data_IF_702149624803
#
_entry.id   IF_702149624803
#
_cell.length_a   1.000
_cell.length_b   1.000
_cell.length_c   1.000
_cell.angle_alpha   90.00
_cell.angle_beta   90.00
_cell.angle_gamma   90.00
#
_symmetry.space_group_name_H-M   'P 1'
#
loop_
_entity.id
_entity.type
_entity.pdbx_description
1 polymer ?
#
# COMPACT_ATOMS: atom_id res chain seq x y z
N UNK A 1 -20.50 24.99 -24.46
CA UNK A 1 -20.29 25.64 -23.28
C UNK A 1 -20.14 24.84 -21.83
N UNK A 2 -20.72 23.34 -22.01
CA UNK A 2 -20.33 22.54 -20.70
C UNK A 2 -19.00 22.27 -20.34
N UNK A 3 -18.55 21.74 -21.22
CA UNK A 3 -16.79 21.54 -20.92
C UNK A 3 -15.93 22.09 -19.86
N UNK A 4 -15.79 23.36 -20.30
CA UNK A 4 -15.51 23.92 -19.24
C UNK A 4 -15.63 24.75 -17.75
N UNK A 5 -17.17 24.46 -17.70
CA UNK A 5 -17.97 24.38 -16.70
C UNK A 5 -17.18 23.17 -15.75
N UNK A 6 -17.53 22.11 -15.95
CA UNK A 6 -17.05 20.70 -16.00
C UNK A 6 -15.90 20.49 -15.53
N UNK A 7 -14.69 21.02 -16.24
CA UNK A 7 -13.40 20.75 -15.79
C UNK A 7 -13.00 21.78 -14.70
N UNK A 8 -13.77 22.97 -14.53
CA UNK A 8 -13.42 23.94 -13.50
C UNK A 8 -14.20 23.29 -12.47
N UNK A 9 -15.28 22.83 -12.34
CA UNK A 9 -15.74 21.56 -11.52
C UNK A 9 -15.37 20.49 -10.69
N UNK A 10 -14.26 19.73 -12.00
CA UNK A 10 -13.69 18.40 -11.63
C UNK A 10 -12.06 19.16 -10.84
N UNK A 11 -11.86 20.48 -11.12
CA UNK A 11 -10.72 21.03 -10.35
C UNK A 11 -11.02 21.56 -9.09
N UNK A 12 -12.32 21.74 -8.75
CA UNK A 12 -12.86 21.92 -7.19
C UNK A 12 -12.93 21.09 -6.43
N UNK A 13 -13.24 19.63 -6.86
CA UNK A 13 -13.30 18.07 -6.69
C UNK A 13 -12.44 17.50 -6.74
N UNK A 14 -11.32 18.05 -6.54
CA UNK A 14 -9.99 16.74 -6.73
C UNK A 14 -10.06 16.68 -4.99
N UNK A 15 -9.93 15.11 -4.87
CA UNK A 15 -9.84 14.28 -3.72
C UNK A 15 -8.22 14.09 -3.06
N UNK A 16 -8.02 14.86 -2.39
CA UNK A 16 -6.29 15.43 -1.85
C UNK A 16 -6.47 13.81 -0.60
N UNK A 17 -5.38 13.25 -0.60
CA UNK A 17 -5.09 12.14 -0.04
C UNK A 17 -3.62 12.45 0.35
N UNK A 18 -3.55 11.81 1.63
CA UNK A 18 -1.92 11.29 1.85
C UNK A 18 -1.49 9.41 2.05
N UNK A 19 -0.60 9.11 1.36
CA UNK A 19 -0.35 7.78 1.36
C UNK A 19 1.31 7.53 1.50
N UNK A 20 1.31 6.85 2.93
CA UNK A 20 2.82 6.09 3.37
C UNK A 20 3.01 4.90 2.76
N UNK A 21 3.94 4.95 2.32
CA UNK A 21 4.86 3.88 1.85
C UNK A 21 5.82 2.87 2.70
N UNK A 22 5.38 2.05 3.25
CA UNK A 22 6.58 1.38 4.54
C UNK A 22 7.02 0.10 3.79
N UNK A 23 7.89 -0.61 4.28
CA UNK A 23 8.33 -2.25 4.31
C UNK A 23 10.03 -2.20 3.99
N UNK A 24 10.25 -3.39 3.99
CA UNK A 24 11.64 -3.62 4.03
C UNK A 24 12.18 -2.72 3.16
N UNK A 25 13.92 -2.59 3.18
CA UNK A 25 14.37 -2.17 2.14
C UNK A 25 14.65 -3.27 0.91
N UNK A 26 14.11 -3.08 -0.62
CA UNK A 26 14.45 -3.68 -1.67
C UNK A 26 13.03 -4.12 -1.56
N UNK A 27 11.93 -4.24 -0.83
CA UNK A 27 10.68 -4.45 -0.87
C UNK A 27 10.02 -3.60 -2.39
N UNK A 28 10.80 -3.13 -3.39
CA UNK A 28 10.12 -2.19 -4.18
C UNK A 28 9.56 -0.97 -4.26
N UNK A 29 8.90 -0.76 -3.22
CA UNK A 29 8.20 0.56 -2.49
C UNK A 29 8.86 1.93 -3.53
N UNK A 30 9.78 2.51 -3.89
CA UNK A 30 10.24 3.16 -4.99
C UNK A 30 10.01 2.88 -6.26
N UNK A 31 9.93 1.76 -6.15
CA UNK A 31 9.91 1.25 -7.66
C UNK A 31 8.29 1.30 -8.20
N UNK A 32 7.64 1.05 -7.06
CA UNK A 32 5.76 0.83 -7.32
C UNK A 32 4.86 2.48 -7.27
N UNK A 33 6.09 3.47 -6.18
CA UNK A 33 5.79 4.89 -6.41
C UNK A 33 6.04 5.48 -7.98
N UNK A 34 7.29 4.93 -8.21
CA UNK A 34 7.44 5.46 -9.82
C UNK A 34 6.61 5.41 -10.75
N UNK A 35 5.88 3.95 -10.70
CA UNK A 35 5.19 3.21 -11.42
C UNK A 35 3.85 4.02 -11.07
N UNK A 36 3.56 4.62 -10.60
CA UNK A 36 2.41 4.97 -9.81
C UNK A 36 2.03 6.17 -10.78
N UNK A 37 3.14 7.02 -10.46
CA UNK A 37 3.29 8.07 -10.53
C UNK A 37 4.04 8.79 -12.35
N UNK A 38 4.45 7.59 -13.09
CA UNK A 38 5.07 8.02 -14.28
C UNK A 38 4.37 7.08 -15.49
N UNK A 39 3.72 5.97 -14.81
CA UNK A 39 2.86 4.75 -15.80
C UNK A 39 4.03 3.64 -16.26
N UNK A 40 5.25 3.97 -15.56
CA UNK A 40 6.36 2.70 -16.30
C UNK A 40 7.24 3.00 -14.76
N UNK A 41 8.05 1.34 -14.66
CA UNK A 41 9.24 1.56 -14.02
C UNK A 41 10.82 2.26 -14.51
N UNK A 42 11.13 2.93 -13.07
CA UNK A 42 12.56 3.42 -13.39
C UNK A 42 13.59 2.91 -12.75
N UNK A 43 14.96 2.60 -12.82
CA UNK A 43 15.73 2.31 -12.37
C UNK A 43 15.55 3.20 -11.00
N UNK A 44 15.76 2.81 -9.82
CA UNK A 44 15.88 3.09 -8.33
C UNK A 44 17.31 2.52 -7.53
N UNK A 45 17.40 3.81 -6.41
CA UNK A 45 18.64 3.26 -5.78
C UNK A 45 17.82 3.17 -4.25
N UNK A 46 18.21 3.05 -3.69
CA UNK A 46 17.66 2.64 -2.16
C UNK A 46 17.71 4.39 -1.69
N UNK A 47 16.50 4.32 -1.14
CA UNK A 47 15.61 5.26 -0.18
C UNK A 47 16.60 5.73 0.78
N UNK A 48 17.82 6.48 0.75
CA UNK A 48 17.86 7.59 1.80
C UNK A 48 16.70 8.14 2.91
N UNK A 49 16.41 8.04 3.77
CA UNK A 49 15.62 8.61 4.65
C UNK A 49 13.81 8.85 3.95
N UNK A 50 13.78 9.73 3.30
CA UNK A 50 12.41 9.89 2.33
C UNK A 50 12.50 11.00 1.74
N UNK A 51 11.40 10.18 0.58
CA UNK A 51 11.25 10.41 -0.69
C UNK A 51 9.72 10.78 -0.76
N UNK A 52 8.80 12.14 -1.32
CA UNK A 52 7.82 12.59 -1.46
C UNK A 52 7.48 12.76 -2.83
N UNK A 53 6.31 12.33 -3.29
CA UNK A 53 5.64 12.45 -4.96
C UNK A 53 4.36 12.76 -5.00
N UNK A 54 3.92 13.66 -5.94
CA UNK A 54 2.35 13.41 -6.22
C UNK A 54 2.24 12.93 -7.09
N UNK A 55 1.11 12.48 -6.91
CA UNK A 55 0.70 11.51 -8.16
C UNK A 55 -0.84 12.03 -8.66
N UNK A 56 -1.27 12.29 -9.51
CA UNK A 56 -2.56 12.71 -9.72
C UNK A 56 -3.08 11.64 -10.87
N UNK A 57 -4.37 10.67 -10.39
CA UNK A 57 -5.09 9.91 -11.06
C UNK A 57 -6.77 9.88 -11.10
N UNK A 58 -7.23 9.96 -12.24
CA UNK A 58 -8.92 9.65 -11.97
C UNK A 58 -9.92 11.19 -11.33
N UNK A 59 -9.15 12.13 -11.10
CA UNK A 59 -9.68 12.77 -10.29
C UNK A 59 -9.34 12.66 -8.47
N UNK A 60 -8.26 11.74 -8.49
CA UNK A 60 -7.73 11.80 -7.21
C UNK A 60 -6.18 12.48 -7.21
N UNK A 61 -5.99 13.10 -5.97
CA UNK A 61 -4.36 14.03 -6.04
C UNK A 61 -4.22 12.95 -4.68
N UNK A 62 -2.65 12.41 -5.28
CA UNK A 62 -2.09 11.70 -3.60
C UNK A 62 -0.85 12.34 -3.16
N UNK A 63 -0.79 12.41 -2.14
CA UNK A 63 0.77 12.52 -1.87
C UNK A 63 1.29 12.03 -0.97
N UNK A 64 2.55 11.24 -1.61
CA UNK A 64 3.20 9.61 -1.03
C UNK A 64 4.03 10.35 -0.82
N UNK A 65 4.24 9.35 0.22
CA UNK A 65 5.37 9.28 1.43
C UNK A 65 6.54 8.06 1.44
N UNK A 66 7.56 7.87 0.59
CA UNK A 66 7.87 7.20 0.26
C UNK A 66 8.93 6.71 1.27
N UNK A 67 9.22 5.64 2.48
CA UNK A 67 9.91 5.80 3.47
C UNK A 67 11.21 4.93 3.33
N UNK A 68 12.60 5.12 3.37
CA UNK A 68 13.52 3.78 3.73
C UNK A 68 13.18 3.20 4.53
N UNK A 69 13.79 1.72 3.98
CA UNK A 69 13.10 0.29 4.65
C UNK A 69 14.42 0.03 5.35
N UNK A 70 15.55 0.29 5.01
CA UNK A 70 16.76 -0.23 5.73
C UNK A 70 16.33 -0.08 7.58
N UNK A 71 17.34 -0.76 7.95
CA UNK A 71 17.14 -0.92 10.02
C UNK A 71 16.96 0.71 10.70
N UNK A 72 18.13 1.49 10.11
CA UNK A 72 18.36 3.12 10.73
C UNK A 72 16.70 3.78 10.36
N UNK A 73 16.40 3.51 9.29
CA UNK A 73 14.98 4.20 9.60
C UNK A 73 13.55 3.89 9.75
N UNK A 74 13.63 2.34 10.24
CA UNK A 74 12.06 1.92 10.25
C UNK A 74 12.05 2.72 11.78
N UNK A 75 12.29 2.95 12.53
CA UNK A 75 11.92 3.86 13.71
C UNK A 75 10.99 4.94 13.08
N UNK A 76 11.43 5.46 11.84
CA UNK A 76 10.54 6.74 12.06
C UNK A 76 9.42 6.45 11.22
N UNK A 77 9.08 5.29 10.89
CA UNK A 77 7.74 5.28 10.19
C UNK A 77 6.38 5.60 11.08
N UNK A 78 6.53 5.76 12.40
CA UNK A 78 5.55 5.63 12.91
C UNK A 78 5.33 7.20 13.26
N UNK A 79 6.43 8.12 12.87
CA UNK A 79 6.14 9.70 12.76
C UNK A 79 5.22 9.84 11.47
N UNK A 80 5.44 9.53 10.70
CA UNK A 80 4.94 9.62 8.83
C UNK A 80 3.65 9.00 8.88
N UNK A 81 3.39 7.44 9.47
CA UNK A 81 1.83 6.94 9.52
C UNK A 81 0.91 7.77 10.33
N UNK A 82 1.17 8.28 11.13
CA UNK A 82 0.14 8.79 11.98
C UNK A 82 -0.53 10.47 11.12
N UNK A 83 -1.22 10.41 10.95
CA UNK A 83 -2.47 10.91 10.39
C UNK A 83 -2.35 10.86 9.00
N UNK A 84 -2.16 10.15 8.50
CA UNK A 84 -1.92 9.24 7.04
C UNK A 84 -3.39 9.37 6.66
N UNK A 85 -3.95 9.26 5.16
CA UNK A 85 -5.48 8.73 4.90
C UNK A 85 -4.98 7.40 4.67
N UNK A 86 -4.17 6.48 4.09
CA UNK A 86 -3.81 5.46 4.11
C UNK A 86 -2.67 4.73 4.02
N UNK A 87 -2.12 3.37 4.35
CA UNK A 87 -0.49 3.31 4.63
C UNK A 87 -1.06 2.02 3.48
N UNK A 88 0.70 2.15 3.10
CA UNK A 88 0.80 0.94 1.91
C UNK A 88 1.90 -0.08 2.32
N UNK A 89 1.78 -1.35 3.25
CA UNK A 89 3.01 -1.92 3.52
C UNK A 89 3.23 -2.98 2.61
N UNK A 90 4.50 -2.57 1.87
CA UNK A 90 5.00 -3.29 0.81
C UNK A 90 6.02 -4.47 1.15
N UNK A 91 5.63 -5.79 0.88
CA UNK A 91 6.65 -7.15 1.48
C UNK A 91 7.36 -7.46 -0.19
N UNK A 92 8.36 -8.40 -0.31
CA UNK A 92 8.85 -8.57 -1.22
C UNK A 92 8.66 -10.11 -1.12
N UNK A 93 7.73 -10.71 -1.89
CA UNK A 93 7.53 -11.87 -1.71
C UNK A 93 8.41 -13.01 -2.26
N UNK A 94 9.48 -12.71 -2.85
CA UNK A 94 10.55 -14.05 -3.21
C UNK A 94 11.63 -14.09 -2.12
N UNK A 95 11.56 -12.85 -0.97
CA UNK A 95 12.49 -12.42 -0.47
C UNK A 95 12.22 -13.45 1.09
N UNK A 96 12.22 -15.00 1.17
CA UNK A 96 11.57 -15.95 1.72
C UNK A 96 12.59 -15.42 3.34
N UNK A 97 13.52 -15.00 3.32
CA UNK A 97 14.31 -15.01 4.96
C UNK A 97 14.02 -13.70 5.44
N UNK A 98 13.54 -12.41 4.69
CA UNK A 98 13.01 -11.40 5.12
C UNK A 98 11.40 -11.14 6.06
N UNK A 99 10.75 -12.28 5.21
CA UNK A 99 9.05 -12.43 5.57
C UNK A 99 8.97 -12.48 7.17
N UNK A 100 10.25 -13.30 7.97
CA UNK A 100 9.45 -13.33 9.43
C UNK A 100 9.55 -12.11 10.08
N UNK A 101 10.72 -11.32 9.14
CA UNK A 101 11.34 -9.35 9.53
C UNK A 101 10.35 -8.73 9.55
N UNK A 102 9.84 -8.93 7.93
CA UNK A 102 8.51 -7.80 7.26
C UNK A 102 7.42 -8.27 8.09
N UNK A 103 7.17 -8.97 8.65
CA UNK A 103 5.71 -9.35 9.91
C UNK A 103 6.29 -8.67 10.95
N UNK A 104 7.32 -8.96 11.38
CA UNK A 104 7.55 -8.47 12.65
C UNK A 104 7.15 -6.69 13.07
N UNK A 105 8.06 -6.17 11.60
CA UNK A 105 8.03 -4.93 11.91
C UNK A 105 6.66 -4.19 11.13
N UNK A 106 6.04 -5.04 10.84
CA UNK A 106 4.46 -4.90 10.16
C UNK A 106 3.05 -4.91 11.77
N UNK A 107 3.91 -6.13 12.93
CA UNK A 107 3.17 -5.75 13.87
C UNK A 107 3.32 -4.90 14.96
N UNK A 108 4.57 -4.74 14.66
CA UNK A 108 5.36 -3.08 15.49
C UNK A 108 4.42 -1.70 15.02
N UNK A 109 4.06 -1.59 13.87
CA UNK A 109 3.46 -0.58 13.73
C UNK A 109 1.76 -1.00 13.77
N UNK A 110 1.72 -1.66 13.70
CA UNK A 110 -0.39 -2.17 14.53
C UNK A 110 -0.20 -1.96 15.90
N UNK A 111 0.93 -2.20 16.53
CA UNK A 111 0.80 -1.72 17.79
C UNK A 111 0.42 -0.79 18.20
N UNK A 112 0.89 0.71 17.40
CA UNK A 112 0.35 1.77 17.42
C UNK A 112 -1.14 2.13 17.42
N UNK A 113 -1.71 2.46 18.82
CA UNK A 113 -3.53 2.51 18.76
C UNK A 113 -3.72 4.09 18.00
N UNK A 114 -3.19 4.88 17.58
CA UNK A 114 -3.27 6.11 16.77
C UNK A 114 -3.28 5.31 15.20
N UNK A 115 -2.32 4.42 14.78
CA UNK A 115 -3.45 3.58 13.49
C UNK A 115 -4.34 2.93 13.77
N UNK A 116 -5.15 2.48 14.34
CA UNK A 116 -6.22 1.48 14.66
C UNK A 116 -7.62 1.94 13.43
N UNK A 117 -7.39 3.50 12.92
CA UNK A 117 -8.87 3.97 12.84
C UNK A 117 -7.99 4.19 11.00
N UNK A 118 -6.81 4.04 10.72
CA UNK A 118 -6.26 4.13 9.09
C UNK A 118 -5.89 2.52 8.54
N UNK A 119 -6.50 3.06 7.31
CA UNK A 119 -6.59 1.75 6.32
C UNK A 119 -5.17 1.35 5.72
N UNK A 120 -4.73 0.25 5.89
CA UNK A 120 -3.50 -0.30 5.73
C UNK A 120 -4.17 -1.70 4.75
N UNK A 121 -3.05 -1.25 3.58
CA UNK A 121 -2.61 -1.95 2.39
C UNK A 121 -1.69 -3.05 1.98
N UNK A 122 -1.83 -4.43 2.29
CA UNK A 122 -0.66 -5.29 2.29
C UNK A 122 -0.24 -5.59 0.96
N UNK A 123 1.13 -5.08 0.33
CA UNK A 123 0.86 -5.68 -0.76
C UNK A 123 2.19 -6.85 -1.01
N UNK A 124 1.96 -7.40 -1.05
CA UNK A 124 2.96 -8.47 -1.85
C UNK A 124 3.73 -8.59 -3.42
N UNK A 125 4.87 -7.72 -3.29
CA UNK A 125 5.53 -7.51 -4.90
C UNK A 125 6.16 -8.52 -4.79
N UNK A 126 6.48 -8.31 -6.45
CA UNK A 126 7.30 -9.28 -7.24
C UNK A 126 7.04 -10.47 -7.14
N UNK A 127 5.95 -10.96 -7.22
CA UNK A 127 5.44 -12.50 -7.51
C UNK A 127 5.51 -12.88 -8.66
N UNK A 128 6.07 -11.98 -10.07
CA UNK A 128 6.81 -12.27 -10.81
C UNK A 128 8.25 -13.57 -11.27
N UNK A 129 8.70 -13.03 -9.99
CA UNK A 129 9.88 -13.85 -9.36
C UNK A 129 8.84 -14.69 -8.83
N UNK A 130 10.32 -16.27 -9.07
CA UNK A 130 10.20 -17.94 -8.64
C UNK A 130 10.84 -18.01 -7.81
N UNK A 131 11.09 -18.71 -6.73
CA UNK A 131 9.80 -19.01 -6.01
C UNK A 131 9.45 -17.75 -5.70
N UNK A 132 8.01 -17.85 -4.47
CA UNK A 132 7.26 -16.76 -4.13
C UNK A 132 6.44 -17.34 -3.24
N UNK A 133 6.34 -16.37 -2.03
CA UNK A 133 5.05 -16.43 -0.90
C UNK A 133 3.65 -16.13 -1.68
N UNK A 134 3.19 -17.19 -1.51
CA UNK A 134 1.04 -17.36 -2.14
C UNK A 134 0.64 -16.40 -1.35
N UNK A 135 -0.39 -15.88 -2.15
CA UNK A 135 -1.34 -15.01 -1.52
C UNK A 135 -1.65 -15.44 -0.06
N UNK A 136 -2.00 -16.42 0.40
CA UNK A 136 -3.04 -17.37 1.43
C UNK A 136 -1.90 -17.68 2.58
N UNK A 137 -0.54 -17.98 1.88
CA UNK A 137 0.56 -17.87 3.36
C UNK A 137 0.84 -16.44 3.38
N UNK A 138 0.92 -15.16 2.65
CA UNK A 138 0.83 -13.91 3.56
C UNK A 138 -0.18 -13.64 4.38
N UNK A 139 -1.04 -13.92 3.88
CA UNK A 139 -2.02 -13.65 4.45
C UNK A 139 -2.03 -14.36 6.17
N UNK A 140 -1.61 -15.72 6.05
CA UNK A 140 -1.46 -16.52 7.39
C UNK A 140 -0.15 -15.45 8.24
N UNK A 141 1.27 -15.61 7.75
CA UNK A 141 2.20 -15.02 7.77
C UNK A 141 2.41 -13.52 8.13
N UNK A 142 1.50 -12.87 7.82
CA UNK A 142 1.50 -10.98 8.00
C UNK A 142 -0.01 -10.93 8.87
N UNK A 143 -0.98 -11.33 8.83
CA UNK A 143 -2.19 -10.56 9.44
C UNK A 143 -2.27 -11.54 10.49
N UNK A 144 -2.59 -13.14 10.30
CA UNK A 144 -3.13 -14.43 11.15
C UNK A 144 -2.54 -13.82 12.80
N UNK A 145 -2.52 -12.70 13.52
CA UNK A 145 -1.95 -13.03 14.63
C UNK A 145 -3.54 -12.65 15.59
N UNK A 146 -3.86 -13.61 16.43
CA UNK A 146 -5.21 -13.67 17.19
C UNK A 146 -5.76 -12.22 17.89
N UNK A 147 -4.26 -11.42 18.47
CA UNK A 147 -4.45 -10.38 19.26
C UNK A 147 -4.48 -9.05 18.27
N UNK A 148 -4.17 -9.05 16.85
CA UNK A 148 -4.12 -8.06 16.19
C UNK A 148 -5.32 -8.30 15.32
N UNK A 149 -6.30 -9.12 15.16
CA UNK A 149 -7.01 -9.52 14.05
C UNK A 149 -9.10 -8.82 14.45
N UNK A 150 -8.97 -8.76 15.72
CA UNK A 150 -9.96 -8.38 16.26
C UNK A 150 -10.52 -6.72 16.07
N UNK A 151 -9.70 -5.97 16.78
CA UNK A 151 -10.07 -4.11 16.32
C UNK A 151 -9.26 -3.96 14.70
N UNK A 152 -8.76 -4.89 13.86
CA UNK A 152 -8.23 -4.35 12.64
C UNK A 152 -9.19 -4.62 11.36
N UNK A 153 -10.19 -5.27 11.74
CA UNK A 153 -10.82 -6.50 11.08
C UNK A 153 -11.91 -5.80 9.86
N UNK A 154 -11.59 -4.32 9.40
CA UNK A 154 -12.06 -4.03 8.32
C UNK A 154 -11.49 -2.87 7.76
N UNK A 155 -9.62 -2.91 8.19
CA UNK A 155 -9.02 -1.75 7.66
C UNK A 155 -7.88 -2.58 6.71
N UNK A 156 -7.43 -3.51 7.07
CA UNK A 156 -6.20 -4.41 6.75
C UNK A 156 -7.30 -5.09 5.61
N UNK A 157 -6.25 -4.59 4.31
CA UNK A 157 -6.36 -5.08 2.97
C UNK A 157 -4.73 -5.90 2.64
N UNK A 158 -5.39 -6.90 1.47
CA UNK A 158 -3.81 -7.87 1.41
C UNK A 158 -4.20 -7.70 -0.43
N UNK A 159 -3.22 -7.51 -0.88
CA UNK A 159 -3.09 -7.79 -2.51
C UNK A 159 -1.82 -8.12 -2.96
N UNK A 160 -1.63 -8.54 -4.05
CA UNK A 160 -0.36 -9.12 -4.60
C UNK A 160 -0.01 -8.24 -6.06
N UNK A 161 1.04 -8.04 -6.47
CA UNK A 161 1.23 -7.06 -7.34
C UNK A 161 2.96 -7.49 -7.97
N UNK A 162 2.66 -7.24 -9.14
CA UNK A 162 4.48 -7.09 -9.97
C UNK A 162 4.27 -5.31 -10.66
N UNK A 163 5.71 -5.41 -10.77
CA UNK A 163 5.64 -3.94 -11.69
C UNK A 163 4.98 -3.81 -12.71
N UNK A 164 4.47 -4.73 -13.41
CA UNK A 164 3.51 -4.84 -14.13
C UNK A 164 2.02 -4.40 -14.73
N UNK A 165 1.77 -4.44 -13.10
CA UNK A 165 -0.01 -4.46 -12.54
C UNK A 165 -0.11 -3.39 -11.63
N UNK A 166 0.98 -2.82 -11.79
CA UNK A 166 1.08 -1.47 -10.46
C UNK A 166 -0.37 -0.11 -10.75
N UNK A 167 -0.73 -0.05 -12.47
CA UNK A 167 -1.65 0.71 -12.42
C UNK A 167 -3.04 0.93 -12.05
N UNK A 168 -3.23 -1.26 -11.77
CA UNK A 168 -4.51 -1.08 -11.42
C UNK A 168 -4.53 -0.78 -9.40
N UNK A 169 -3.29 -0.70 -8.51
CA UNK A 169 -3.07 -0.20 -7.83
C UNK A 169 -3.73 1.20 -7.08
N UNK A 170 -4.02 2.17 -7.80
CA UNK A 170 -4.95 3.20 -7.63
C UNK A 170 -5.96 3.36 -7.52
N UNK A 171 -6.80 2.58 -8.24
CA UNK A 171 -8.06 2.33 -7.91
C UNK A 171 -8.20 1.45 -6.72
N UNK A 172 -7.60 0.42 -6.09
CA UNK A 172 -7.27 -0.03 -4.85
C UNK A 172 -7.45 1.05 -3.91
N UNK A 173 -6.63 1.64 -3.42
CA UNK A 173 -5.95 2.85 -2.75
C UNK A 173 -7.41 3.66 -2.52
N UNK A 174 -7.64 4.03 -3.47
CA UNK A 174 -9.52 4.85 -3.47
C UNK A 174 -10.28 3.99 -3.01
N UNK A 175 -10.51 2.40 -3.23
CA UNK A 175 -11.35 1.92 -2.85
C UNK A 175 -11.33 1.53 -1.12
N UNK A 176 -9.80 1.55 -1.19
CA UNK A 176 -10.08 1.13 0.55
C UNK A 176 -10.16 2.23 1.39
N UNK A 177 -10.51 3.24 1.05
CA UNK A 177 -10.68 4.60 1.70
C UNK A 177 -12.02 4.79 1.46
N UNK A 178 -12.79 4.66 0.64
CA UNK A 178 -14.43 4.56 0.29
C UNK A 178 -14.97 4.07 1.09
N UNK A 179 -14.50 2.25 1.19
CA UNK A 179 -14.91 1.32 2.09
C UNK A 179 -15.17 1.32 3.71
N UNK A 180 -13.96 2.09 3.87
CA UNK A 180 -13.78 2.69 5.41
C UNK A 180 -14.51 3.13 6.20
N UNK A 181 -15.87 3.12 5.63
CA UNK A 181 -17.00 4.18 6.09
C UNK A 181 -18.56 3.14 6.20
N UNK A 182 -18.51 2.11 5.74
CA UNK A 182 -19.76 1.44 5.82
C UNK A 182 -19.48 -0.24 6.16
N UNK A 183 -20.37 -0.42 6.89
CA UNK A 183 -20.39 -2.04 6.79
C UNK A 183 -19.63 -3.02 7.36
N UNK A 184 -18.83 -3.41 8.58
CA UNK A 184 -18.28 -4.10 9.70
C UNK A 184 -18.55 -5.71 8.92
N UNK A 185 -18.69 -5.90 7.68
CA UNK A 185 -18.64 -7.55 7.09
C UNK A 185 -17.84 -7.93 6.65
N UNK A 186 -16.61 -8.55 7.19
CA UNK A 186 -16.09 -9.65 6.41
C UNK A 186 -14.64 -9.30 5.69
N UNK A 187 -13.46 -9.66 6.43
CA UNK A 187 -11.81 -9.77 5.73
C UNK A 187 -12.45 -10.70 4.41
N UNK A 188 -12.71 -10.33 3.78
CA UNK A 188 -12.64 -10.75 2.24
C UNK A 188 -11.41 -10.11 1.49
N UNK A 189 -10.45 -10.66 1.20
CA UNK A 189 -9.18 -10.43 0.49
C UNK A 189 -9.83 -10.30 -0.66
N UNK A 190 -9.72 -8.99 -1.39
CA UNK A 190 -10.15 -8.89 -2.68
C UNK A 190 -9.14 -8.57 -3.28
N UNK A 191 -9.02 -10.17 -3.60
CA UNK A 191 -8.27 -10.91 -4.76
C UNK A 191 -8.48 -10.20 -6.19
N UNK A 192 -7.86 -9.18 -6.33
CA UNK A 192 -7.67 -8.63 -7.63
C UNK A 192 -6.40 -9.55 -9.06
N UNK A 193 -6.89 -10.56 -8.60
CA UNK A 193 -6.67 -11.28 -10.07
C UNK A 193 -7.70 -11.63 -10.91
N UNK A 194 -7.50 -10.75 -11.91
CA UNK A 194 -8.32 -11.32 -12.91
C UNK A 194 -7.76 -12.86 -13.88
N UNK A 195 -8.91 -13.86 -13.60
CA UNK A 195 -8.73 -15.21 -13.91
C UNK A 195 -9.11 -14.59 -15.31
N UNK A 196 -8.29 -14.60 -16.39
CA UNK A 196 -8.72 -14.37 -17.87
C UNK A 196 -7.46 -14.19 -18.29
N UNK A 197 -6.59 -14.82 -18.74
CA UNK A 197 -6.16 -15.45 -20.40
C UNK A 197 -5.54 -17.28 -19.84
N UNK A 198 -6.26 -18.27 -19.70
CA UNK A 198 -6.07 -19.49 -20.87
C UNK A 198 -6.47 -19.13 -22.35
#
# INVERSE_FOLDING_TARGET
MGGILQKMLQAFYTKKIEVVLVGLENSGKTTLLNVMAMGHPVETCPTIGLNVKLVKKGGVQMKCWDIGGQAQYRSEWGRYTRGCDVIIYVVDANAFDQISLARKELHRLLEDRELATTPLLVLANKIDLEPHISEPELIRHSVANEAVGQELRGLVWVGVTCIERTQEMVSMTTDVQQSGCADGQNLSAKVLCDESQH
#
